data_IF_220859914520
#
_entry.id   IF_220859914520
#
_cell.length_a   1.000
_cell.length_b   1.000
_cell.length_c   1.000
_cell.angle_alpha   90.00
_cell.angle_beta   90.00
_cell.angle_gamma   90.00
#
_symmetry.space_group_name_H-M   'P 1'
#
loop_
_entity.id
_entity.type
_entity.pdbx_description
1 polymer ?
#
# COMPACT_ATOMS: atom_id res chain seq x y z
N UNK A 1 -66.16 55.20 24.71
CA UNK A 1 -65.74 56.06 23.57
C UNK A 1 -66.38 54.98 21.97
N UNK A 2 -66.97 55.72 21.61
CA UNK A 2 -67.79 55.43 20.19
C UNK A 2 -67.34 54.18 19.21
N UNK A 3 -68.11 52.93 18.94
CA UNK A 3 -67.79 52.62 17.86
C UNK A 3 -69.41 52.34 17.27
N UNK A 4 -69.76 53.02 15.99
CA UNK A 4 -70.23 53.33 15.33
C UNK A 4 -70.11 54.20 13.66
N UNK A 5 -70.34 53.87 12.44
CA UNK A 5 -70.42 52.47 11.73
C UNK A 5 -69.88 52.72 10.14
N UNK A 6 -70.18 51.54 9.15
CA UNK A 6 -70.27 52.13 7.79
C UNK A 6 -70.80 50.53 7.29
N UNK A 7 -71.72 50.87 6.42
CA UNK A 7 -72.29 49.80 6.12
C UNK A 7 -71.96 49.82 4.40
N UNK A 8 -72.45 48.66 3.92
CA UNK A 8 -72.77 48.71 2.00
C UNK A 8 -72.37 47.79 1.81
N UNK A 9 -72.76 46.86 0.74
CA UNK A 9 -73.90 46.57 0.03
C UNK A 9 -73.49 45.89 -1.23
N UNK A 10 -74.50 44.62 -1.32
CA UNK A 10 -75.19 43.44 -1.48
C UNK A 10 -74.51 43.52 -2.93
N UNK A 11 -73.83 42.41 -3.85
CA UNK A 11 -74.56 42.00 -4.90
C UNK A 11 -74.74 40.25 -5.27
N UNK A 12 -75.22 40.02 -5.71
CA UNK A 12 -75.63 38.29 -6.06
C UNK A 12 -74.90 38.29 -7.38
N UNK A 13 -75.21 36.76 -7.43
CA UNK A 13 -74.98 35.55 -8.42
C UNK A 13 -73.70 34.55 -8.51
N UNK A 14 -73.59 33.49 -9.25
CA UNK A 14 -74.52 32.31 -8.63
C UNK A 14 -73.49 31.13 -8.13
N UNK A 15 -73.73 30.10 -7.77
CA UNK A 15 -72.76 29.00 -7.68
C UNK A 15 -72.55 28.18 -8.52
N UNK A 16 -71.37 28.48 -9.04
CA UNK A 16 -70.36 26.93 -9.91
C UNK A 16 -70.11 25.70 -8.97
N UNK A 17 -70.25 24.74 -9.29
CA UNK A 17 -70.30 23.84 -8.39
C UNK A 17 -68.89 23.17 -8.65
N UNK A 18 -68.36 23.04 -7.58
CA UNK A 18 -66.91 22.52 -8.18
C UNK A 18 -66.77 20.52 -7.89
N UNK A 19 -67.44 20.07 -9.08
CA UNK A 19 -67.13 18.83 -8.82
C UNK A 19 -65.94 18.18 -8.44
N UNK A 20 -65.40 17.69 -7.61
CA UNK A 20 -64.85 16.64 -7.17
C UNK A 20 -64.45 15.50 -7.85
N UNK A 21 -64.33 15.05 -8.79
CA UNK A 21 -63.91 13.85 -8.81
C UNK A 21 -63.28 12.75 -7.95
N UNK A 22 -63.74 12.05 -6.90
CA UNK A 22 -63.51 11.09 -5.97
C UNK A 22 -63.77 10.58 -6.97
N UNK A 23 -62.44 9.52 -7.81
CA UNK A 23 -62.20 8.34 -8.24
C UNK A 23 -62.38 7.31 -7.30
N UNK A 24 -63.93 7.24 -7.16
CA UNK A 24 -64.19 5.86 -6.24
C UNK A 24 -63.57 4.83 -7.08
N UNK A 25 -62.16 4.30 -6.77
CA UNK A 25 -61.22 2.98 -7.24
C UNK A 25 -62.45 1.70 -6.74
N UNK A 26 -63.24 0.64 -7.03
CA UNK A 26 -63.81 -0.21 -6.72
C UNK A 26 -62.97 -1.15 -5.98
N UNK A 27 -63.84 -2.20 -5.37
CA UNK A 27 -63.10 -3.09 -4.65
C UNK A 27 -62.02 -3.82 -4.93
N UNK A 28 -62.32 -4.18 -6.41
CA UNK A 28 -61.20 -5.17 -7.39
C UNK A 28 -60.23 -4.08 -7.83
N UNK A 29 -60.02 -2.80 -7.96
CA UNK A 29 -59.28 -2.01 -8.16
C UNK A 29 -58.32 -1.72 -6.69
N UNK A 30 -58.34 -1.75 -5.78
CA UNK A 30 -57.99 -1.83 -4.41
C UNK A 30 -57.16 -2.90 -4.24
N UNK A 31 -57.72 -3.90 -4.67
CA UNK A 31 -56.97 -5.34 -3.89
C UNK A 31 -55.70 -5.31 -5.81
N UNK A 32 -55.90 -5.08 -6.89
CA UNK A 32 -55.28 -4.97 -7.90
C UNK A 32 -53.81 -4.33 -7.66
N UNK A 33 -54.11 -3.28 -7.10
CA UNK A 33 -52.81 -2.25 -6.18
C UNK A 33 -52.07 -3.03 -5.37
N UNK A 34 -53.04 -3.33 -3.94
CA UNK A 34 -52.15 -4.27 -3.14
C UNK A 34 -51.33 -5.59 -3.45
N UNK A 35 -51.95 -6.09 -4.52
CA UNK A 35 -50.99 -7.42 -5.10
C UNK A 35 -49.98 -6.83 -5.90
N UNK A 36 -50.27 -5.57 -6.97
CA UNK A 36 -48.81 -4.65 -7.56
C UNK A 36 -47.94 -4.67 -6.48
N UNK A 37 -48.06 -3.94 -5.31
CA UNK A 37 -47.19 -3.34 -4.77
C UNK A 37 -46.50 -5.07 -4.15
N UNK A 38 -47.10 -5.88 -3.42
CA UNK A 38 -46.64 -7.36 -2.83
C UNK A 38 -45.54 -7.33 -3.72
N UNK A 39 -46.22 -7.43 -5.68
CA UNK A 39 -45.58 -7.95 -6.37
C UNK A 39 -44.25 -7.12 -6.66
N UNK A 40 -43.93 -5.69 -6.45
CA UNK A 40 -43.02 -4.97 -6.84
C UNK A 40 -42.21 -5.29 -5.08
N UNK A 41 -42.85 -5.03 -4.56
CA UNK A 41 -41.64 -5.71 -2.85
C UNK A 41 -41.37 -6.74 -3.16
N UNK A 42 -41.79 -7.79 -3.52
CA UNK A 42 -40.95 -9.32 -3.98
C UNK A 42 -40.01 -9.56 -4.46
N UNK A 43 -39.91 -8.30 -6.00
CA UNK A 43 -39.38 -8.18 -6.77
C UNK A 43 -38.02 -7.25 -6.40
N UNK A 44 -37.89 -6.32 -5.18
CA UNK A 44 -37.09 -5.53 -4.76
C UNK A 44 -36.59 -6.07 -3.81
N UNK A 45 -36.95 -7.35 -2.97
CA UNK A 45 -36.17 -7.95 -2.36
C UNK A 45 -35.54 -8.66 -2.79
N UNK A 46 -36.07 -9.24 -4.12
CA UNK A 46 -35.56 -10.55 -4.91
C UNK A 46 -34.53 -10.03 -5.67
N UNK A 47 -34.30 -9.05 -6.14
CA UNK A 47 -33.21 -8.30 -6.67
C UNK A 47 -32.22 -7.67 -5.32
N UNK A 48 -32.87 -6.76 -3.98
CA UNK A 48 -31.62 -6.72 -3.09
C UNK A 48 -31.03 -7.90 -2.78
N UNK A 49 -31.36 -9.33 -2.57
CA UNK A 49 -31.09 -10.55 -2.05
C UNK A 49 -29.88 -10.88 -3.40
N UNK A 50 -30.36 -11.04 -4.27
CA UNK A 50 -29.55 -11.41 -5.40
C UNK A 50 -28.22 -10.19 -5.71
N UNK A 51 -28.40 -8.89 -5.24
CA UNK A 51 -27.04 -8.18 -5.35
C UNK A 51 -26.09 -8.49 -4.04
N UNK A 52 -26.56 -8.42 -3.03
CA UNK A 52 -26.43 -8.63 -1.67
C UNK A 52 -25.78 -9.75 -1.46
N UNK A 53 -26.52 -10.93 -1.68
CA UNK A 53 -25.94 -12.34 -1.87
C UNK A 53 -24.64 -12.54 -2.26
N UNK A 54 -24.66 -11.92 -4.05
CA UNK A 54 -23.60 -12.30 -5.16
C UNK A 54 -22.32 -11.15 -4.59
N UNK A 55 -22.02 -10.52 -3.82
CA UNK A 55 -21.04 -10.19 -3.38
C UNK A 55 -19.82 -11.48 -3.66
N UNK A 56 -18.92 -11.04 -4.30
CA UNK A 56 -17.32 -11.78 -4.45
C UNK A 56 -16.88 -11.71 -3.54
N UNK A 57 -16.14 -13.12 -3.25
CA UNK A 57 -15.54 -13.27 -1.78
C UNK A 57 -14.20 -13.74 -2.21
N UNK A 58 -12.91 -13.54 -1.73
CA UNK A 58 -12.03 -13.94 -1.33
C UNK A 58 -11.06 -15.44 -1.08
N UNK A 59 -10.48 -16.22 -1.83
CA UNK A 59 -10.07 -17.27 -1.14
C UNK A 59 -8.85 -17.51 -1.54
N UNK A 60 -8.17 -18.32 -0.24
CA UNK A 60 -7.10 -18.40 -0.28
C UNK A 60 -6.16 -19.77 -0.34
N UNK A 61 -5.52 -20.20 -1.01
CA UNK A 61 -4.53 -21.57 -1.11
C UNK A 61 -3.27 -21.28 -0.41
N UNK A 62 -2.85 -22.25 0.08
CA UNK A 62 -1.42 -22.82 0.05
C UNK A 62 -1.22 -24.07 -0.72
N UNK A 63 -0.02 -23.32 -2.10
CA UNK A 63 0.41 -24.40 -3.29
C UNK A 63 1.50 -24.63 -2.59
N UNK A 64 1.25 -26.51 -2.66
CA UNK A 64 3.21 -26.74 -2.49
C UNK A 64 2.89 -27.25 -3.67
N UNK A 65 4.62 -27.96 -4.22
CA UNK A 65 4.77 -28.49 -5.29
C UNK A 65 6.54 -28.47 -5.32
N UNK A 66 7.03 -29.59 -6.01
CA UNK A 66 7.71 -29.77 -6.56
C UNK A 66 8.58 -29.53 -8.02
N UNK A 67 9.58 -28.55 -8.40
CA UNK A 67 10.04 -28.21 -9.45
C UNK A 67 11.32 -29.33 -9.83
N UNK A 68 11.12 -29.60 -10.47
CA UNK A 68 12.46 -31.02 -11.17
C UNK A 68 13.18 -30.42 -11.99
N UNK A 69 13.19 -29.39 -12.85
CA UNK A 69 13.85 -28.66 -13.72
C UNK A 69 14.79 -27.63 -13.22
N UNK A 70 14.68 -27.41 -11.84
CA UNK A 70 15.58 -26.53 -11.00
C UNK A 70 16.61 -26.87 -9.80
N UNK A 71 17.60 -27.09 -9.86
CA UNK A 71 18.32 -27.41 -8.80
C UNK A 71 18.05 -26.32 -7.85
N UNK A 72 18.17 -26.80 -6.38
CA UNK A 72 17.99 -25.45 -5.46
C UNK A 72 19.17 -25.23 -5.28
N UNK A 73 19.81 -24.02 -4.60
CA UNK A 73 20.80 -23.14 -4.18
C UNK A 73 20.77 -22.43 -2.91
N UNK A 74 21.63 -22.39 -2.11
CA UNK A 74 21.42 -22.39 -0.89
C UNK A 74 20.91 -20.84 -0.78
N UNK A 75 21.31 -20.06 -1.55
CA UNK A 75 21.01 -18.65 -1.96
C UNK A 75 19.22 -18.19 -1.96
N UNK A 76 18.36 -19.63 -2.46
CA UNK A 76 17.02 -19.37 -2.42
C UNK A 76 16.48 -19.62 -1.21
N UNK A 77 17.29 -20.56 -0.07
CA UNK A 77 16.83 -20.27 1.37
C UNK A 77 16.58 -18.97 2.03
N UNK A 78 17.28 -17.99 1.35
CA UNK A 78 17.52 -16.68 2.30
C UNK A 78 16.14 -15.73 1.52
N UNK A 79 15.22 -15.48 1.89
CA UNK A 79 14.16 -14.81 1.67
C UNK A 79 14.67 -13.44 1.68
N UNK A 80 15.75 -13.06 2.27
CA UNK A 80 16.07 -11.69 1.41
C UNK A 80 17.26 -11.57 0.62
N UNK A 81 17.67 -12.51 0.02
CA UNK A 81 18.36 -12.63 -0.70
C UNK A 81 18.52 -12.50 -2.36
N UNK A 82 18.45 -11.83 -3.18
CA UNK A 82 18.26 -11.42 -4.59
C UNK A 82 18.04 -12.13 -5.63
N UNK A 83 18.44 -13.22 -5.13
CA UNK A 83 18.29 -14.22 -6.23
C UNK A 83 17.07 -15.29 -5.31
N UNK A 84 16.72 -15.30 -4.46
CA UNK A 84 14.93 -15.99 -4.07
C UNK A 84 13.97 -14.97 -4.55
N UNK A 85 14.49 -13.45 -4.57
CA UNK A 85 13.30 -12.78 -4.97
C UNK A 85 12.94 -12.51 -6.20
N UNK A 86 14.45 -13.15 -7.36
CA UNK A 86 14.21 -13.00 -8.86
C UNK A 86 13.39 -14.55 -8.91
N UNK A 87 13.88 -15.73 -8.00
CA UNK A 87 13.37 -16.83 -8.76
C UNK A 87 11.77 -16.56 -8.78
N UNK A 88 11.49 -16.66 -6.89
CA UNK A 88 9.56 -16.04 -6.86
C UNK A 88 9.29 -15.17 -8.03
N UNK A 89 10.06 -14.42 -8.31
CA UNK A 89 9.32 -13.83 -9.04
C UNK A 89 9.00 -14.37 -10.82
N UNK A 90 9.88 -15.37 -11.12
CA UNK A 90 9.84 -16.00 -12.36
C UNK A 90 8.84 -17.48 -11.89
N UNK A 91 8.64 -17.45 -10.53
CA UNK A 91 7.16 -18.51 -10.56
C UNK A 91 5.99 -17.84 -10.50
N UNK A 92 5.96 -16.61 -9.59
CA UNK A 92 4.31 -15.99 -9.36
C UNK A 92 4.12 -15.75 -11.06
N UNK A 93 5.21 -14.87 -11.92
CA UNK A 93 4.57 -14.73 -13.49
C UNK A 93 4.26 -15.94 -14.05
N UNK A 94 4.93 -17.04 -14.20
CA UNK A 94 4.06 -18.03 -14.37
C UNK A 94 3.23 -18.39 -13.87
N UNK A 95 2.94 -18.57 -12.62
CA UNK A 95 1.03 -18.36 -12.20
C UNK A 95 0.61 -17.84 -12.72
N UNK A 96 0.24 -16.41 -12.73
CA UNK A 96 -0.12 -15.06 -13.12
C UNK A 96 -0.29 -15.53 -14.45
N UNK A 97 0.61 -15.64 -15.54
CA UNK A 97 0.02 -16.47 -17.14
C UNK A 97 -1.02 -17.72 -16.81
N UNK A 98 -0.61 -18.72 -16.13
CA UNK A 98 -1.68 -19.82 -15.94
C UNK A 98 -2.64 -19.37 -16.10
N UNK A 99 -3.61 -18.59 -14.23
CA UNK A 99 -4.83 -18.58 -14.45
C UNK A 99 -4.95 -17.40 -15.03
N UNK A 100 -4.33 -16.31 -15.32
CA UNK A 100 -4.78 -15.09 -16.50
C UNK A 100 -5.24 -15.75 -17.81
N UNK A 101 -4.59 -16.78 -18.11
CA UNK A 101 -5.47 -17.05 -19.59
C UNK A 101 -6.16 -18.27 -19.42
N UNK A 102 -6.29 -18.64 -18.18
CA UNK A 102 -7.82 -19.60 -18.19
C UNK A 102 -9.07 -19.22 -18.20
N UNK A 103 -9.10 -17.87 -18.77
CA UNK A 103 -10.33 -16.94 -18.89
C UNK A 103 -11.48 -16.10 -17.99
N UNK A 104 -10.89 -16.94 -16.97
CA UNK A 104 -11.65 -17.05 -15.84
C UNK A 104 -11.72 -15.86 -14.63
N UNK A 105 -10.65 -15.33 -15.50
CA UNK A 105 -10.80 -13.88 -14.45
C UNK A 105 -10.27 -13.72 -13.06
N UNK A 106 -10.66 -14.53 -12.20
CA UNK A 106 -10.56 -14.89 -10.85
C UNK A 106 -9.35 -14.90 -10.10
N UNK A 107 -8.50 -14.70 -11.08
CA UNK A 107 -7.12 -14.84 -10.25
C UNK A 107 -6.35 -13.39 -10.03
N UNK A 108 -6.60 -13.28 -8.13
CA UNK A 108 -6.21 -12.16 -7.78
C UNK A 108 -4.64 -11.82 -8.41
N UNK A 109 -4.19 -12.42 -7.87
CA UNK A 109 -2.32 -13.06 -7.25
C UNK A 109 -2.05 -14.24 -6.68
N UNK A 110 -0.13 -14.71 -6.87
CA UNK A 110 0.46 -15.11 -6.29
C UNK A 110 1.42 -14.76 -5.69
N UNK A 111 2.05 -15.63 -4.17
CA UNK A 111 3.17 -15.29 -3.89
C UNK A 111 4.19 -16.16 -3.28
N UNK A 112 5.45 -16.09 -3.82
CA UNK A 112 5.80 -17.27 -2.82
C UNK A 112 6.49 -17.12 -1.36
N UNK A 113 6.48 -18.12 -1.13
CA UNK A 113 6.12 -18.14 0.70
C UNK A 113 7.88 -18.67 1.17
N UNK A 114 8.08 -19.71 0.54
CA UNK A 114 9.21 -20.74 0.67
C UNK A 114 9.98 -20.78 -0.50
N UNK A 115 11.13 -21.55 -0.68
CA UNK A 115 11.45 -22.09 -1.43
C UNK A 115 12.77 -23.14 -1.00
N UNK A 116 13.08 -24.45 -0.72
CA UNK A 116 13.73 -25.18 -0.42
C UNK A 116 14.11 -26.46 -0.59
N UNK A 117 15.12 -26.90 -0.51
CA UNK A 117 16.18 -28.11 -1.10
C UNK A 117 15.07 -29.42 -1.20
N UNK A 118 15.25 -30.03 -2.29
CA UNK A 118 14.47 -31.05 -2.69
C UNK A 118 15.06 -32.23 -3.32
N UNK A 119 15.42 -33.79 -3.19
CA UNK A 119 16.30 -34.34 -3.22
C UNK A 119 16.73 -34.64 -5.19
N UNK A 120 16.08 -34.12 -5.90
CA UNK A 120 16.33 -34.35 -7.40
C UNK A 120 15.04 -32.48 -7.60
N UNK A 121 15.51 -31.41 -6.68
CA UNK A 121 15.29 -30.15 -7.55
C UNK A 121 14.35 -29.47 -6.53
N UNK A 122 13.29 -28.51 -6.25
CA UNK A 122 13.16 -27.39 -5.50
C UNK A 122 12.13 -27.57 -4.85
N UNK A 123 11.56 -27.86 -3.92
CA UNK A 123 10.56 -27.24 -2.92
C UNK A 123 9.63 -26.07 -2.99
N UNK A 124 8.36 -25.88 -3.58
CA UNK A 124 8.08 -24.47 -3.71
C UNK A 124 6.76 -24.30 -2.79
N UNK A 125 6.79 -23.39 -1.69
CA UNK A 125 5.91 -23.05 -0.85
C UNK A 125 5.36 -21.85 -1.52
N UNK A 126 3.97 -21.49 -1.85
CA UNK A 126 3.58 -20.00 -2.39
C UNK A 126 1.65 -20.06 -1.83
N UNK A 127 1.34 -19.30 -1.57
CA UNK A 127 -0.09 -18.75 -1.50
C UNK A 127 -0.40 -17.98 -3.37
N UNK A 128 -1.48 -18.68 -2.95
CA UNK A 128 -2.83 -18.20 -4.45
C UNK A 128 -4.30 -17.14 -4.06
N UNK A 129 -4.32 -16.57 -4.57
CA UNK A 129 -5.29 -15.78 -3.60
C UNK A 129 -5.91 -15.35 -5.43
N UNK A 130 -7.06 -15.47 -4.99
CA UNK A 130 -8.53 -15.70 -6.00
C UNK A 130 -9.76 -15.20 -5.62
N UNK A 131 -10.81 -14.61 -6.35
CA UNK A 131 -12.35 -14.02 -5.83
C UNK A 131 -12.84 -14.91 -6.96
N UNK A 132 -13.53 -15.55 -5.86
CA UNK A 132 -14.95 -15.99 -6.60
C UNK A 132 -16.37 -15.72 -6.18
N UNK A 133 -17.78 -16.13 -6.20
CA UNK A 133 -18.78 -15.73 -5.93
C UNK A 133 -18.73 -16.43 -4.34
N UNK A 134 -19.40 -15.36 -3.70
CA UNK A 134 -19.51 -15.81 -2.24
C UNK A 134 -20.30 -17.27 -1.70
N UNK A 135 -21.19 -17.79 -3.22
CA UNK A 135 -22.04 -19.10 -2.84
C UNK A 135 -20.57 -20.54 -3.18
N UNK A 136 -19.72 -19.76 -4.02
CA UNK A 136 -18.67 -21.08 -3.94
C UNK A 136 -18.27 -21.62 -2.74
N UNK A 137 -17.86 -22.38 -2.27
CA UNK A 137 -17.48 -23.63 -1.52
C UNK A 137 -15.65 -23.20 -1.70
N UNK A 138 -14.88 -23.26 -0.45
CA UNK A 138 -13.29 -23.58 -0.60
C UNK A 138 -13.33 -24.96 -1.36
N UNK A 139 -13.92 -25.79 -1.55
CA UNK A 139 -13.78 -27.40 -2.08
C UNK A 139 -13.87 -27.12 -3.52
N UNK A 140 -15.78 -26.05 -4.14
CA UNK A 140 -15.66 -26.18 -5.41
C UNK A 140 -14.14 -25.15 -6.12
N UNK A 141 -14.08 -24.27 -5.54
CA UNK A 141 -12.60 -23.29 -5.84
C UNK A 141 -11.80 -24.18 -5.98
N UNK A 142 -10.87 -25.11 -4.88
CA UNK A 142 -9.97 -25.66 -5.08
C UNK A 142 -9.97 -26.50 -6.49
N UNK A 143 -10.82 -27.14 -6.57
CA UNK A 143 -11.42 -27.90 -7.57
C UNK A 143 -11.61 -27.41 -9.10
N UNK A 144 -11.37 -26.07 -9.09
CA UNK A 144 -11.34 -25.09 -10.26
C UNK A 144 -10.12 -24.84 -10.08
N UNK A 145 -9.06 -24.22 -9.35
CA UNK A 145 -8.16 -23.85 -9.74
C UNK A 145 -7.47 -25.55 -9.98
N UNK A 146 -7.30 -26.71 -9.17
CA UNK A 146 -6.69 -27.70 -9.91
C UNK A 146 -6.90 -28.57 -11.31
N UNK A 147 -8.03 -28.39 -11.41
CA UNK A 147 -8.55 -28.40 -13.03
C UNK A 147 -7.42 -27.57 -14.25
N UNK A 148 -7.34 -25.90 -13.71
CA UNK A 148 -6.99 -24.86 -14.71
C UNK A 148 -4.94 -25.31 -14.55
N UNK A 149 -4.55 -25.57 -13.71
CA UNK A 149 -2.96 -26.31 -13.09
C UNK A 149 -2.68 -27.11 -14.15
N UNK A 150 -3.62 -27.90 -13.85
CA UNK A 150 -3.66 -29.83 -14.93
C UNK A 150 -3.42 -29.71 -16.42
N UNK A 151 -4.73 -28.52 -16.84
CA UNK A 151 -4.69 -27.87 -18.18
C UNK A 151 -3.39 -27.22 -18.60
N UNK A 152 -3.39 -26.79 -17.94
CA UNK A 152 -1.90 -25.46 -18.43
C UNK A 152 -0.74 -26.55 -18.02
N UNK A 153 -0.22 -27.19 -17.55
CA UNK A 153 0.38 -28.24 -17.13
C UNK A 153 0.73 -29.18 -18.43
N UNK A 154 -0.37 -29.35 -19.01
CA UNK A 154 -0.33 -30.39 -20.56
C UNK A 154 0.03 -29.42 -21.50
N UNK A 155 -0.24 -27.65 -21.58
CA UNK A 155 -0.61 -27.13 -23.08
C UNK A 155 0.64 -26.12 -23.41
N UNK A 156 1.77 -26.12 -22.32
CA UNK A 156 2.95 -25.60 -22.68
C UNK A 156 4.41 -25.79 -22.37
N UNK A 157 5.46 -25.90 -22.79
CA UNK A 157 6.89 -26.02 -22.20
C UNK A 157 6.89 -24.67 -20.85
N UNK A 158 6.90 -25.23 -19.70
CA UNK A 158 6.81 -24.14 -18.67
C UNK A 158 8.10 -23.75 -18.63
N UNK A 159 8.40 -22.77 -17.47
CA UNK A 159 9.60 -22.22 -17.36
C UNK A 159 10.05 -23.32 -16.15
N UNK A 160 9.16 -23.56 -15.70
CA UNK A 160 9.07 -24.67 -14.37
C UNK A 160 8.95 -25.81 -14.99
N UNK A 161 9.29 -27.08 -14.45
CA UNK A 161 8.73 -28.62 -14.71
C UNK A 161 8.05 -28.87 -13.20
N UNK A 162 6.48 -29.01 -13.14
CA UNK A 162 5.90 -29.12 -11.85
C UNK A 162 6.09 -30.79 -11.56
N UNK A 163 6.46 -31.30 -10.64
CA UNK A 163 5.87 -32.85 -10.60
C UNK A 163 4.91 -33.05 -10.35
N UNK A 164 4.09 -33.37 -10.88
CA UNK A 164 2.05 -33.31 -10.54
C UNK A 164 1.93 -34.24 -9.33
N UNK A 165 2.72 -35.35 -9.05
CA UNK A 165 1.93 -36.16 -8.04
C UNK A 165 2.30 -35.26 -6.77
N UNK A 166 3.32 -34.28 -6.63
CA UNK A 166 3.68 -33.35 -5.40
C UNK A 166 3.04 -32.13 -4.88
N UNK A 167 1.90 -31.86 -6.13
CA UNK A 167 1.10 -30.74 -6.09
C UNK A 167 -0.01 -30.98 -4.90
N UNK A 168 0.12 -30.17 -3.93
CA UNK A 168 -1.04 -29.95 -3.00
C UNK A 168 -1.32 -28.82 -2.78
N UNK A 169 -3.35 -28.60 -2.75
CA UNK A 169 -3.49 -27.27 -2.63
C UNK A 169 -4.71 -26.84 -1.36
N UNK A 170 -4.32 -26.33 -0.45
CA UNK A 170 -4.70 -26.61 1.02
C UNK A 170 -5.38 -25.11 1.70
N UNK A 171 -6.66 -25.26 1.35
CA UNK A 171 -7.45 -23.90 2.02
C UNK A 171 -6.75 -23.56 3.11
N UNK A 172 -6.65 -22.04 2.95
CA UNK A 172 -6.33 -21.52 4.46
C UNK A 172 -7.10 -20.07 5.00
N UNK A 173 -7.12 -19.55 6.04
CA UNK A 173 -8.03 -18.71 5.94
C UNK A 173 -7.65 -17.31 5.69
N UNK A 174 -7.93 -16.51 5.99
CA UNK A 174 -7.12 -14.50 6.21
C UNK A 174 -5.98 -14.65 6.93
N UNK A 175 -6.20 -14.85 8.33
CA UNK A 175 -5.12 -14.44 9.48
C UNK A 175 -4.21 -15.43 9.33
N UNK A 176 -3.73 -16.83 8.54
CA UNK A 176 -2.79 -17.37 8.40
C UNK A 176 -2.39 -16.97 6.76
N UNK A 177 -2.98 -16.57 5.63
CA UNK A 177 -2.50 -16.17 4.87
C UNK A 177 -1.51 -14.62 4.91
N UNK A 178 -2.28 -14.11 5.63
CA UNK A 178 -1.70 -12.32 6.64
C UNK A 178 -0.34 -13.05 7.11
N UNK A 179 -0.18 -13.55 8.09
CA UNK A 179 0.65 -14.35 8.74
C UNK A 179 2.17 -14.50 8.11
N UNK A 180 1.55 -15.21 6.82
CA UNK A 180 2.76 -15.89 5.61
C UNK A 180 3.21 -15.03 4.55
N UNK A 181 2.71 -13.89 4.53
CA UNK A 181 3.04 -12.72 4.17
C UNK A 181 3.51 -11.66 5.07
N UNK A 182 3.23 -11.16 6.07
CA UNK A 182 4.00 -10.56 7.02
C UNK A 182 5.23 -11.26 7.58
N UNK A 183 5.94 -12.22 6.93
CA UNK A 183 7.00 -12.54 7.03
C UNK A 183 8.17 -11.87 6.09
N UNK A 184 7.42 -11.63 5.49
CA UNK A 184 8.07 -10.99 3.80
C UNK A 184 8.55 -9.27 4.11
N UNK A 185 9.14 -8.70 3.54
CA UNK A 185 9.48 -7.17 3.41
C UNK A 185 8.90 -6.89 2.32
N UNK A 186 8.69 -5.09 2.51
CA UNK A 186 7.98 -4.60 1.33
C UNK A 186 6.87 -5.02 0.40
N UNK A 187 5.95 -5.19 1.32
CA UNK A 187 4.58 -5.85 0.99
C UNK A 187 3.60 -4.74 1.31
N UNK A 188 3.10 -3.89 0.14
CA UNK A 188 1.68 -3.05 1.00
C UNK A 188 0.73 -4.12 0.76
N UNK A 189 -0.38 -3.85 2.00
CA UNK A 189 -1.62 -4.51 2.01
C UNK A 189 -2.95 -3.56 1.41
N UNK A 190 -2.66 -3.04 0.37
CA UNK A 190 -3.90 -1.67 -0.43
C UNK A 190 -5.20 -2.53 -0.36
N UNK A 191 -5.79 -2.50 -0.57
CA UNK A 191 -7.39 -2.88 -1.32
C UNK A 191 -7.62 -4.17 -2.00
N UNK A 192 -5.98 -4.43 -2.81
CA UNK A 192 -5.27 -5.65 -3.96
C UNK A 192 -5.38 -6.58 -3.55
N UNK A 193 -5.35 -6.66 -2.10
CA UNK A 193 -5.27 -8.13 -0.95
C UNK A 193 -6.87 -8.48 -0.44
N UNK A 194 -7.59 -7.17 -0.31
CA UNK A 194 -9.28 -7.11 -0.11
C UNK A 194 -9.95 -7.11 -1.10
N UNK A 195 -11.74 -6.89 -0.40
CA UNK A 195 -12.24 -6.60 -1.01
C UNK A 195 -12.64 -5.13 -1.69
N UNK A 196 -12.14 -4.51 -2.42
CA UNK A 196 -12.55 -3.37 -2.78
C UNK A 196 -13.84 -3.71 -4.01
N UNK A 197 -15.32 -2.95 -3.74
CA UNK A 197 -16.52 -3.17 -4.45
C UNK A 197 -15.70 -2.16 -5.25
N UNK A 198 -16.82 -2.80 -6.84
CA UNK A 198 -16.53 -2.63 -7.92
C UNK A 198 -16.18 -0.77 -8.18
N UNK A 199 -15.85 0.39 -7.88
CA UNK A 199 -15.82 1.30 -7.80
C UNK A 199 -14.78 2.13 -7.08
N UNK A 200 -13.40 1.65 -7.39
CA UNK A 200 -12.01 2.56 -7.27
C UNK A 200 -11.47 3.10 -8.62
N UNK A 201 -11.79 3.86 -9.10
CA UNK A 201 -11.00 4.31 -10.69
C UNK A 201 -9.04 4.51 -10.26
N UNK A 202 -8.43 3.74 -10.97
CA UNK A 202 -7.20 3.92 -11.34
C UNK A 202 -7.30 5.44 -12.14
N UNK A 203 -7.49 6.44 -11.23
CA UNK A 203 -7.47 8.04 -11.28
C UNK A 203 -6.05 7.81 -11.54
N UNK A 204 -5.25 8.21 -12.44
CA UNK A 204 -3.65 9.11 -12.96
C UNK A 204 -3.99 10.33 -12.09
N UNK A 205 -3.93 10.58 -10.76
CA UNK A 205 -4.01 11.71 -10.63
C UNK A 205 -2.69 11.94 -9.78
N UNK A 206 -2.92 13.59 -10.60
CA UNK A 206 -1.09 14.44 -10.62
C UNK A 206 -1.19 15.11 -9.41
N UNK A 207 -0.31 15.55 -9.00
CA UNK A 207 0.28 16.91 -8.02
C UNK A 207 0.32 16.06 -6.54
N UNK A 208 1.07 15.29 -6.22
CA UNK A 208 2.16 15.18 -4.93
C UNK A 208 0.70 15.10 -3.19
N UNK A 209 -0.38 15.59 -3.83
CA UNK A 209 -1.63 15.81 -2.82
C UNK A 209 -2.48 15.04 -2.06
N UNK A 210 -2.17 13.47 -2.62
CA UNK A 210 -2.91 12.74 -2.17
C UNK A 210 -2.47 11.66 -0.68
N UNK A 211 -3.65 11.69 -0.26
CA UNK A 211 -3.89 10.76 1.03
C UNK A 211 -3.49 10.04 0.39
N UNK A 212 -2.53 9.03 1.75
CA UNK A 212 -2.50 7.27 1.50
C UNK A 212 -3.58 6.51 2.14
N UNK A 213 -3.80 5.60 1.47
CA UNK A 213 -4.88 4.25 2.13
C UNK A 213 -4.26 3.56 3.25
N UNK A 214 -4.88 3.26 3.72
CA UNK A 214 -4.55 2.42 5.26
C UNK A 214 -3.91 1.31 4.62
N UNK A 215 -2.45 0.41 5.00
CA UNK A 215 -1.99 -0.30 4.82
C UNK A 215 -1.06 -0.08 3.39
N UNK A 216 -1.16 1.00 2.54
CA UNK A 216 -0.51 1.05 1.66
C UNK A 216 0.99 1.63 1.74
N UNK A 217 1.46 1.81 2.78
CA UNK A 217 2.72 2.26 2.92
C UNK A 217 3.00 1.98 4.55
N UNK A 218 2.65 0.31 5.34
CA UNK A 218 3.37 -0.33 6.65
C UNK A 218 4.48 0.44 6.65
N UNK A 219 5.34 0.33 6.36
CA UNK A 219 6.61 0.67 6.82
C UNK A 219 6.64 2.33 7.26
N UNK A 220 5.51 2.93 7.08
CA UNK A 220 5.81 4.36 7.42
C UNK A 220 5.89 4.46 8.48
N UNK A 221 6.49 5.39 9.00
CA UNK A 221 6.31 5.69 10.84
C UNK A 221 6.84 7.27 10.99
N UNK A 222 6.18 7.41 12.12
CA UNK A 222 6.39 9.06 12.55
C UNK A 222 7.03 9.04 13.55
N UNK A 223 8.64 10.37 13.55
CA UNK A 223 8.92 10.27 14.89
C UNK A 223 8.76 11.55 15.49
N UNK A 224 8.69 11.41 16.67
CA UNK A 224 7.81 12.75 17.68
C UNK A 224 8.44 12.69 18.82
N UNK A 225 8.77 14.21 19.28
CA UNK A 225 9.32 14.58 20.36
C UNK A 225 7.84 15.09 21.10
N UNK A 226 8.09 14.77 22.37
CA UNK A 226 7.14 14.28 23.52
C UNK A 226 7.17 16.05 24.37
N UNK A 227 5.62 16.42 23.61
CA UNK A 227 5.16 17.62 23.73
C UNK A 227 5.43 18.35 22.72
N UNK A 228 6.00 18.01 21.62
CA UNK A 228 6.11 18.95 20.45
C UNK A 228 5.73 18.42 18.98
N UNK A 229 5.43 17.07 19.16
CA UNK A 229 4.53 16.08 18.33
C UNK A 229 5.68 15.92 17.17
N UNK A 230 5.21 15.68 15.88
CA UNK A 230 6.45 15.32 14.42
C UNK A 230 6.93 15.95 14.48
N UNK A 231 8.25 15.60 14.19
CA UNK A 231 9.08 15.88 13.22
C UNK A 231 9.81 15.66 12.21
N UNK A 232 9.91 14.23 11.95
CA UNK A 232 10.49 13.71 10.93
C UNK A 232 9.64 12.30 10.62
N UNK A 233 9.72 11.96 9.80
CA UNK A 233 9.63 10.77 9.12
C UNK A 233 10.63 9.21 9.65
N UNK A 234 10.41 8.10 9.75
CA UNK A 234 11.35 6.80 9.75
C UNK A 234 10.38 5.45 8.97
N UNK A 235 11.12 4.45 8.29
CA UNK A 235 10.85 3.53 7.79
C UNK A 235 11.18 2.38 8.29
N UNK A 236 10.38 1.58 8.98
CA UNK A 236 10.12 0.10 9.54
C UNK A 236 11.13 -0.80 8.79
N UNK A 237 12.57 -1.04 9.59
CA UNK A 237 13.22 -2.20 8.46
C UNK A 237 13.37 -3.53 9.19
N UNK A 238 13.04 -3.81 10.58
CA UNK A 238 12.78 -4.81 11.27
C UNK A 238 11.72 -4.78 12.17
N UNK A 239 11.19 -5.81 12.97
CA UNK A 239 9.85 -5.62 14.13
C UNK A 239 10.62 -4.96 15.46
N UNK A 240 12.17 -4.55 15.66
CA UNK A 240 12.56 -3.46 16.40
C UNK A 240 13.48 -2.64 15.86
N UNK A 241 13.66 -2.06 14.50
CA UNK A 241 14.62 -1.20 14.17
C UNK A 241 13.33 -0.38 12.53
N UNK A 242 14.01 0.82 13.15
CA UNK A 242 13.48 1.61 12.04
C UNK A 242 14.54 2.73 11.26
N UNK A 243 14.78 2.90 10.37
CA UNK A 243 16.13 4.02 8.90
C UNK A 243 15.17 4.98 9.23
N UNK A 244 16.33 6.55 9.36
CA UNK A 244 15.87 7.81 9.42
C UNK A 244 16.55 8.60 8.85
N UNK A 245 16.67 9.55 9.22
CA UNK A 245 18.19 10.95 8.70
C UNK A 245 18.54 10.77 10.53
N UNK A 246 19.78 11.10 10.32
CA UNK A 246 20.40 11.77 11.07
C UNK A 246 20.14 13.16 11.55
N UNK A 247 19.85 14.24 10.72
CA UNK A 247 19.59 15.51 11.08
C UNK A 247 18.56 15.75 11.65
N UNK A 248 17.54 14.51 12.17
CA UNK A 248 16.21 14.55 13.00
C UNK A 248 16.80 14.48 14.56
N UNK A 249 17.56 14.13 14.49
CA UNK A 249 18.58 14.08 16.11
C UNK A 249 19.44 15.19 16.50
N UNK A 250 19.54 16.49 16.10
CA UNK A 250 20.47 17.32 15.79
C UNK A 250 20.48 18.07 17.00
N UNK A 251 19.06 18.35 17.79
CA UNK A 251 18.55 19.34 18.50
C UNK A 251 18.33 18.16 19.58
N UNK A 252 17.84 17.22 19.68
CA UNK A 252 17.63 15.63 20.74
C UNK A 252 17.55 14.87 20.46
N UNK A 253 19.24 13.96 21.56
CA UNK A 253 19.52 12.53 21.26
C UNK A 253 19.30 11.61 22.12
N UNK A 254 17.99 12.22 23.01
CA UNK A 254 17.99 11.40 24.46
C UNK A 254 16.36 10.27 23.90
N UNK A 255 16.86 9.18 23.51
CA UNK A 255 15.70 8.71 23.27
C UNK A 255 14.27 8.59 24.16
N UNK A 256 14.63 8.76 25.12
CA UNK A 256 13.84 8.70 26.35
C UNK A 256 12.56 10.18 26.13
N UNK A 257 12.77 11.34 25.45
CA UNK A 257 12.22 12.22 24.33
C UNK A 257 11.61 11.83 23.61
N UNK A 258 11.76 10.71 22.67
CA UNK A 258 10.75 10.73 21.72
C UNK A 258 9.84 9.03 21.99
N UNK A 259 9.35 9.42 20.91
CA UNK A 259 8.11 8.58 21.01
C UNK A 259 7.96 8.03 18.87
N UNK A 260 7.75 6.95 18.92
CA UNK A 260 7.20 6.84 16.95
C UNK A 260 5.95 5.68 17.05
N UNK A 261 4.85 6.73 16.29
CA UNK A 261 3.93 5.95 15.90
C UNK A 261 3.77 5.18 14.53
N UNK A 262 3.18 4.32 14.41
CA UNK A 262 2.77 3.99 12.91
C UNK A 262 1.68 3.94 12.37
N UNK A 263 0.72 3.69 11.50
CA UNK A 263 -0.37 3.94 10.99
C UNK A 263 -0.46 5.39 9.47
N UNK A 264 -1.93 5.85 9.62
CA UNK A 264 -1.52 6.77 8.13
C UNK A 264 -2.02 7.99 8.70
N UNK A 265 -2.56 7.86 10.68
CA UNK A 265 -2.42 9.25 11.15
C UNK A 265 -1.80 9.47 12.27
N UNK A 266 -1.16 11.01 12.51
CA UNK A 266 -0.60 11.13 14.08
C UNK A 266 -0.98 10.90 14.89
N UNK A 267 -1.97 11.66 14.76
CA UNK A 267 -2.98 11.56 16.18
C UNK A 267 -5.20 11.15 15.60
N UNK A 268 -4.98 10.53 16.15
CA UNK A 268 -4.51 9.11 17.03
C UNK A 268 -4.29 8.12 15.87
N UNK A 269 -2.98 7.87 16.90
CA UNK A 269 -1.88 6.78 16.27
C UNK A 269 -2.58 5.27 15.91
N UNK A 270 -2.12 4.60 15.33
CA UNK A 270 -2.85 2.87 15.50
C UNK A 270 -1.63 2.03 16.02
N UNK A 271 -0.57 2.81 16.01
CA UNK A 271 0.34 1.69 17.02
C UNK A 271 1.23 2.89 17.73
N UNK A 272 2.01 2.89 18.80
CA UNK A 272 2.84 3.82 19.30
C UNK A 272 3.61 2.78 20.21
N UNK A 273 5.01 3.37 20.11
CA UNK A 273 6.15 2.68 20.77
C UNK A 273 7.51 3.64 21.08
N UNK A 274 7.90 3.55 22.39
CA UNK A 274 9.28 4.51 23.12
C UNK A 274 10.21 3.44 22.01
N UNK A 275 11.23 4.41 22.61
CA UNK A 275 12.68 4.26 21.73
C UNK A 275 13.71 4.11 22.70
N UNK A 276 14.25 3.06 22.59
CA UNK A 276 15.17 2.30 23.35
C UNK A 276 16.60 3.11 22.90
N UNK A 277 17.13 3.20 22.12
CA UNK A 277 17.95 3.50 21.22
C UNK A 277 18.27 3.85 20.14
N UNK A 278 19.28 5.63 20.04
CA UNK A 278 19.16 6.14 18.30
C UNK A 278 20.50 6.18 17.89
N UNK A 279 21.06 5.68 16.80
CA UNK A 279 22.24 5.60 16.30
C UNK A 279 22.62 6.54 15.33
N UNK A 280 23.25 7.40 15.13
CA UNK A 280 23.56 8.18 14.30
C UNK A 280 24.86 7.61 13.42
N UNK A 281 25.07 7.87 12.12
CA UNK A 281 26.26 7.49 11.58
C UNK A 281 27.16 8.05 11.98
N UNK A 282 28.52 7.76 12.29
CA UNK A 282 29.44 8.54 12.61
C UNK A 282 30.44 9.58 12.20
N UNK A 283 30.24 9.44 11.13
CA UNK A 283 30.61 10.22 9.91
C UNK A 283 29.78 11.64 9.56
N UNK A 284 28.46 11.38 10.26
CA UNK A 284 27.68 12.46 9.53
C UNK A 284 28.36 14.33 9.63
N UNK A 285 27.86 14.76 8.53
CA UNK A 285 28.28 15.93 8.65
C UNK A 285 27.44 17.17 8.23
N UNK A 286 27.64 18.05 9.33
CA UNK A 286 26.29 19.21 9.71
C UNK A 286 26.19 19.72 8.42
N UNK A 287 27.04 20.19 7.75
CA UNK A 287 27.44 21.49 6.93
C UNK A 287 26.93 20.81 5.88
N UNK A 288 27.13 19.70 5.07
CA UNK A 288 26.93 19.20 3.92
C UNK A 288 26.17 18.02 3.93
N UNK A 289 25.22 17.44 4.84
CA UNK A 289 23.80 16.89 5.51
C UNK A 289 24.80 15.17 4.36
N UNK A 290 26.00 15.09 4.82
CA UNK A 290 27.33 13.87 3.69
C UNK A 290 26.63 12.55 5.32
N UNK A 291 26.40 11.50 5.17
CA UNK A 291 25.97 10.46 5.65
C UNK A 291 25.02 10.96 6.59
N UNK A 292 24.02 11.71 6.30
CA UNK A 292 22.77 11.76 6.85
C UNK A 292 21.52 10.49 7.07
N UNK A 293 22.12 9.58 7.79
CA UNK A 293 21.56 8.29 8.15
C UNK A 293 21.56 8.12 9.75
N UNK A 294 20.53 7.49 10.04
CA UNK A 294 20.55 7.03 11.68
C UNK A 294 19.45 5.97 11.66
N UNK A 295 19.49 5.34 13.09
CA UNK A 295 19.10 3.58 12.92
C UNK A 295 17.99 4.17 14.68
N UNK A 296 16.90 3.84 14.68
CA UNK A 296 16.25 3.85 16.12
C UNK A 296 15.51 2.31 16.21
N UNK A 297 15.86 2.23 17.53
CA UNK A 297 15.29 0.78 18.14
C UNK A 297 14.41 1.07 18.92
N UNK A 298 13.33 0.35 18.89
CA UNK A 298 12.20 0.01 20.03
C UNK A 298 12.60 -0.44 20.99
N UNK A 299 11.85 0.14 21.95
CA UNK A 299 11.72 -0.45 23.69
C UNK A 299 11.50 -1.93 23.41
N UNK A 300 10.21 -1.84 22.39
CA UNK A 300 9.38 -2.87 22.77
C UNK A 300 9.43 -3.37 20.98
N UNK A 301 9.27 -4.67 21.06
CA UNK A 301 8.83 -4.49 19.40
C UNK A 301 7.50 -4.66 18.65
N UNK A 302 7.63 -4.21 17.40
CA UNK A 302 5.98 -4.50 16.71
C UNK A 302 5.43 -5.22 16.52
N UNK A 303 4.33 -5.64 16.14
CA UNK A 303 3.53 -6.88 15.67
C UNK A 303 3.44 -6.51 14.07
N UNK A 304 3.77 -7.58 13.34
CA UNK A 304 3.54 -6.92 11.94
C UNK A 304 2.15 -7.76 11.74
N UNK A 305 1.27 -6.53 10.92
CA UNK A 305 -0.12 -6.34 10.90
C UNK A 305 -0.44 -6.13 9.55
N UNK A 306 -1.50 -5.69 8.93
CA UNK A 306 -1.95 -5.10 7.82
C UNK A 306 -1.46 -3.22 7.51
N UNK A 307 -1.37 -2.62 8.64
CA UNK A 307 -1.03 -1.35 8.65
C UNK A 307 0.43 -1.37 9.09
N UNK A 308 1.05 -2.32 9.49
CA UNK A 308 2.91 -2.35 10.57
C UNK A 308 3.52 -2.91 9.68
N UNK A 309 4.34 -2.95 8.64
CA UNK A 309 5.24 -4.15 8.07
C UNK A 309 6.35 -3.39 7.74
N UNK A 310 7.86 -4.11 7.72
CA UNK A 310 8.88 -3.58 7.06
C UNK A 310 9.03 -3.40 5.68
N UNK A 311 9.89 -2.68 5.35
CA UNK A 311 10.11 -2.15 4.07
C UNK A 311 11.61 -3.26 3.66
N UNK A 312 11.54 -3.54 2.42
CA UNK A 312 12.75 -4.52 2.12
C UNK A 312 13.87 -3.01 2.15
N UNK A 313 15.09 -3.81 2.45
CA UNK A 313 16.48 -3.23 2.47
C UNK A 313 16.93 -3.39 0.86
N UNK A 314 17.26 -2.88 0.24
CA UNK A 314 18.08 -2.76 -1.11
C UNK A 314 19.26 -3.72 -0.78
N UNK A 315 19.89 -4.36 -2.22
CA UNK A 315 21.32 -4.56 -2.48
C UNK A 315 22.22 -3.49 -2.39
N UNK A 316 23.40 -3.83 -1.95
CA UNK A 316 24.28 -2.53 -1.90
C UNK A 316 24.93 -2.23 -3.45
N UNK A 317 24.42 -3.03 -4.39
CA UNK A 317 25.01 -2.99 -5.92
C UNK A 317 23.28 -2.19 -6.71
N UNK A 318 22.30 -2.16 -6.13
CA UNK A 318 21.69 -1.64 -6.86
C UNK A 318 22.01 0.13 -7.07
N UNK A 319 21.48 0.28 -8.01
CA UNK A 319 21.46 1.44 -9.05
C UNK A 319 20.25 2.07 -9.65
N UNK A 320 19.37 2.73 -9.60
CA UNK A 320 18.49 3.25 -10.18
C UNK A 320 19.03 3.87 -11.50
N UNK A 321 18.55 3.52 -12.66
CA UNK A 321 18.86 4.75 -13.51
C UNK A 321 17.88 5.89 -13.69
N UNK A 322 18.12 7.09 -14.48
CA UNK A 322 17.35 7.92 -14.55
C UNK A 322 15.69 8.13 -14.90
N UNK A 323 14.97 8.76 -14.51
CA UNK A 323 13.56 8.63 -15.05
C UNK A 323 12.70 7.34 -13.89
N UNK A 324 13.50 6.63 -12.88
CA UNK A 324 12.77 5.46 -12.29
C UNK A 324 11.67 6.20 -11.25
N UNK A 325 10.64 5.25 -11.75
CA UNK A 325 9.78 5.85 -11.02
C UNK A 325 9.81 5.16 -9.25
N UNK A 326 9.29 6.20 -9.07
CA UNK A 326 9.66 6.21 -7.06
C UNK A 326 8.39 7.10 -6.55
N UNK A 327 8.40 6.58 -5.07
CA UNK A 327 7.35 6.87 -4.11
C UNK A 327 8.22 7.49 -3.29
N UNK A 328 7.63 8.89 -2.66
CA UNK A 328 8.04 9.37 -1.57
C UNK A 328 6.61 9.58 -0.72
N UNK A 329 6.74 9.25 1.04
CA UNK A 329 5.49 9.66 1.59
C UNK A 329 6.26 10.18 2.63
N UNK A 330 5.34 10.72 3.56
CA UNK A 330 5.22 11.56 5.19
C UNK A 330 4.21 12.51 5.46
N UNK A 331 4.56 13.02 6.23
CA UNK A 331 3.55 14.06 7.26
C UNK A 331 3.75 15.47 7.06
N UNK A 332 5.38 15.73 5.67
CA UNK A 332 5.08 17.01 5.73
C UNK A 332 4.41 18.26 5.26
N UNK A 333 5.13 19.04 5.08
CA UNK A 333 3.87 20.13 4.96
C UNK A 333 3.62 19.97 3.14
N UNK A 334 2.72 20.50 2.79
CA UNK A 334 2.06 20.50 1.83
C UNK A 334 2.36 22.31 0.67
N UNK A 335 2.90 22.97 1.46
CA UNK A 335 3.13 24.19 1.15
C UNK A 335 4.79 24.59 1.78
N UNK A 336 5.47 25.60 1.37
CA UNK A 336 7.30 25.60 1.80
C UNK A 336 6.34 26.63 2.82
N UNK A 337 7.20 25.97 4.11
CA UNK A 337 7.18 26.74 5.73
C UNK A 337 5.76 26.49 6.07
N UNK A 338 5.11 25.45 5.46
CA UNK A 338 3.70 25.36 6.34
C UNK A 338 3.78 24.20 7.28
N UNK A 339 2.49 24.05 7.82
CA UNK A 339 2.61 22.85 8.78
C UNK A 339 2.29 21.62 8.02
N UNK A 340 3.11 20.78 9.04
CA UNK A 340 2.93 19.63 9.44
C UNK A 340 1.59 18.94 9.03
N UNK A 341 1.36 17.74 8.28
CA UNK A 341 -0.12 16.71 7.65
C UNK A 341 -0.44 15.98 9.30
N UNK A 342 -1.72 16.21 9.53
CA UNK A 342 -2.18 14.62 10.31
C UNK A 342 -2.50 13.48 9.63
N UNK A 343 -2.77 13.51 8.50
CA UNK A 343 -3.11 12.30 7.50
C UNK A 343 -1.98 12.02 6.53
N UNK A 344 -1.17 10.61 6.32
CA UNK A 344 -0.18 10.55 5.66
C UNK A 344 -0.54 10.87 3.98
N UNK A 345 0.68 11.34 3.38
CA UNK A 345 0.52 11.88 1.96
C UNK A 345 1.47 10.74 1.19
N UNK A 346 1.36 10.96 -0.07
CA UNK A 346 1.96 10.20 -1.48
C UNK A 346 2.03 10.51 -2.19
N UNK A 347 3.65 10.65 -3.23
CA UNK A 347 3.84 11.37 -4.21
C UNK A 347 4.99 10.31 -5.25
N UNK A 348 4.23 10.54 -6.47
CA UNK A 348 5.12 9.76 -7.34
C UNK A 348 5.96 10.96 -7.88
N UNK A 349 7.34 10.29 -7.52
CA UNK A 349 8.34 11.10 -8.40
C UNK A 349 9.66 10.35 -9.36
N UNK A 350 10.05 10.62 -9.81
CA UNK A 350 11.39 10.12 -10.89
C UNK A 350 13.11 10.39 -10.07
N UNK A 351 13.89 9.38 -10.46
CA UNK A 351 14.98 9.31 -9.82
C UNK A 351 15.78 10.10 -11.16
N UNK A 352 16.87 11.27 -10.53
CA UNK A 352 17.22 12.03 -11.29
C UNK A 352 18.80 11.60 -11.09
N UNK A 353 19.61 11.99 -12.20
CA UNK A 353 20.90 12.02 -12.56
C UNK A 353 21.65 12.67 -11.36
N UNK A 354 22.68 11.97 -10.97
CA UNK A 354 23.75 12.71 -10.33
C UNK A 354 24.61 14.20 -11.19
N UNK A 355 25.00 13.82 -12.10
CA UNK A 355 25.54 14.73 -13.61
C UNK A 355 24.35 16.07 -13.96
N UNK A 356 22.89 15.35 -13.57
CA UNK A 356 22.19 16.45 -13.79
C UNK A 356 21.93 17.53 -12.51
N UNK A 357 21.90 16.75 -11.38
CA UNK A 357 21.53 16.81 -10.13
C UNK A 357 22.75 18.29 -9.58
N UNK A 358 24.01 18.04 -10.09
CA UNK A 358 25.60 18.24 -10.25
C UNK A 358 25.44 19.67 -10.78
N UNK A 359 24.66 19.87 -11.61
CA UNK A 359 24.85 21.18 -12.84
C UNK A 359 24.69 22.60 -11.99
N UNK A 360 25.39 23.16 -12.36
CA UNK A 360 25.84 24.70 -12.01
C UNK A 360 24.31 25.58 -11.63
N UNK A 361 23.34 25.39 -12.18
CA UNK A 361 21.85 26.11 -12.35
C UNK A 361 21.01 24.83 -10.99
N UNK A 362 21.67 23.71 -10.99
CA UNK A 362 20.81 23.11 -9.86
C UNK A 362 21.29 23.08 -8.52
N UNK A 363 22.17 21.74 -8.13
CA UNK A 363 23.43 22.04 -7.30
C UNK A 363 24.82 22.20 -7.19
N UNK A 364 25.49 22.83 -8.08
CA UNK A 364 26.64 22.92 -8.57
C UNK A 364 27.35 22.19 -7.74
N UNK A 365 27.30 20.90 -7.57
CA UNK A 365 28.79 19.92 -7.20
C UNK A 365 28.36 19.73 -5.40
N UNK A 366 27.58 19.60 -4.90
CA UNK A 366 27.09 19.59 -3.85
C UNK A 366 26.24 18.00 -3.18
N UNK A 367 26.04 17.48 -4.71
CA UNK A 367 24.97 16.06 -4.26
C UNK A 367 26.16 14.93 -4.41
N UNK A 368 26.73 14.38 -3.51
CA UNK A 368 27.81 13.12 -3.04
C UNK A 368 27.38 12.19 -3.62
N UNK A 369 28.37 11.40 -3.36
CA UNK A 369 27.91 9.92 -3.80
C UNK A 369 27.19 8.93 -2.79
N UNK A 370 27.04 9.28 -2.06
CA UNK A 370 26.42 8.19 -0.51
C UNK A 370 24.73 9.40 -0.85
N UNK A 371 24.43 10.28 -1.64
CA UNK A 371 22.97 11.21 -1.74
C UNK A 371 22.31 10.79 -3.27
N UNK A 372 21.28 10.59 -3.91
CA UNK A 372 20.40 10.84 -5.07
C UNK A 372 19.73 11.74 -4.87
N UNK A 373 19.07 11.97 -5.94
CA UNK A 373 17.83 13.02 -6.47
C UNK A 373 17.12 12.45 -6.69
N UNK A 374 15.32 12.82 -6.46
CA UNK A 374 14.42 12.13 -7.15
C UNK A 374 13.53 13.98 -6.87
N UNK A 375 12.88 13.60 -8.17
CA UNK A 375 11.12 14.93 -8.73
C UNK A 375 11.22 14.97 -9.90
N UNK A 376 11.12 16.25 -9.73
CA UNK A 376 10.95 16.96 -11.82
C UNK A 376 11.75 17.87 -11.23
N UNK A 377 12.32 18.25 -12.70
CA UNK A 377 13.21 19.50 -13.22
C UNK A 377 12.23 20.64 -12.96
N UNK A 378 11.08 20.44 -13.29
CA UNK A 378 9.93 21.32 -13.71
C UNK A 378 9.25 21.79 -11.86
N UNK A 379 9.92 21.49 -10.87
CA UNK A 379 9.03 21.37 -9.85
C UNK A 379 7.79 20.91 -9.58
N UNK A 380 6.91 21.02 -8.78
CA UNK A 380 5.59 20.84 -8.74
C UNK A 380 5.41 19.75 -7.44
N UNK A 381 6.33 18.50 -7.58
CA UNK A 381 5.76 17.46 -6.74
C UNK A 381 7.54 17.58 -5.66
N UNK A 382 7.05 17.22 -4.25
CA UNK A 382 8.56 17.44 -4.10
C UNK A 382 8.25 16.63 -2.65
N UNK A 383 9.16 15.79 -1.54
CA UNK A 383 9.69 16.24 -0.09
C UNK A 383 9.18 17.32 0.34
N UNK A 384 8.96 18.03 1.42
CA UNK A 384 9.12 19.05 1.91
C UNK A 384 9.15 18.72 3.54
N UNK A 385 9.31 20.05 4.99
CA UNK A 385 9.36 20.04 5.94
C UNK A 385 8.64 19.58 6.41
N UNK A 386 9.31 18.41 7.46
CA UNK A 386 8.41 17.24 8.24
C UNK A 386 8.48 15.76 7.35
N UNK A 387 8.68 15.65 6.32
CA UNK A 387 8.76 14.23 5.35
C UNK A 387 10.99 13.93 5.86
N UNK A 388 11.45 14.57 6.22
CA UNK A 388 12.54 14.32 6.52
C UNK A 388 12.85 12.72 7.48
N UNK A 389 13.46 11.78 6.85
CA UNK A 389 14.13 11.09 7.30
C UNK A 389 12.79 9.58 7.00
N UNK A 390 11.85 10.46 6.75
CA UNK A 390 10.68 9.45 5.38
C UNK A 390 11.05 8.48 4.26
N UNK A 391 10.28 7.93 3.30
CA UNK A 391 10.96 7.03 3.08
C UNK A 391 11.01 7.45 1.55
N UNK A 392 11.91 7.25 0.80
CA UNK A 392 11.90 7.17 -0.83
C UNK A 392 11.71 5.49 -1.40
N UNK A 393 10.62 5.03 -1.81
CA UNK A 393 10.78 3.53 -2.22
C UNK A 393 10.99 2.93 -3.95
N UNK A 394 11.13 2.21 -4.01
CA UNK A 394 11.31 1.51 -5.64
C UNK A 394 10.11 0.62 -5.59
N UNK A 395 9.56 0.36 -6.34
CA UNK A 395 8.48 -0.76 -6.79
C UNK A 395 9.61 -1.61 -7.45
N UNK A 396 9.92 -2.78 -7.26
CA UNK A 396 10.29 -4.34 -7.74
C UNK A 396 9.41 -5.36 -8.09
N UNK A 397 8.62 -5.41 -9.09
CA UNK A 397 7.30 -6.00 -9.08
C UNK A 397 6.62 -6.73 -7.98
N UNK A 398 6.07 -5.52 -7.29
CA UNK A 398 5.38 -5.62 -6.49
C UNK A 398 5.62 -5.55 -4.60
N UNK A 399 7.18 -6.02 -4.97
CA UNK A 399 8.08 -5.81 -3.25
C UNK A 399 8.69 -4.14 -3.36
N UNK A 400 8.62 -3.83 -2.51
CA UNK A 400 9.08 -2.13 -2.21
C UNK A 400 10.41 -2.01 -1.93
N UNK A 401 11.37 -1.33 -1.97
CA UNK A 401 12.67 -1.49 -1.35
C UNK A 401 12.98 0.01 -1.03
N UNK A 402 13.55 0.29 0.02
CA UNK A 402 13.50 1.55 0.77
C UNK A 402 14.97 1.88 -0.35
N UNK A 403 15.06 2.59 -1.12
CA UNK A 403 15.92 3.36 -1.80
C UNK A 403 16.64 4.46 -1.44
N UNK A 404 15.96 5.09 -1.09
CA UNK A 404 16.56 6.43 -0.31
C UNK A 404 15.59 7.13 1.14
N UNK A 405 15.98 8.15 1.89
CA UNK A 405 16.01 8.66 2.71
C UNK A 405 15.80 9.90 2.45
N UNK A 406 14.49 10.81 3.10
CA UNK A 406 14.60 12.10 2.75
C UNK A 406 15.37 13.05 3.98
N UNK A 407 16.34 13.66 2.89
CA UNK A 407 17.02 14.77 3.43
C UNK A 407 17.20 15.71 3.75
N UNK A 408 17.79 16.46 2.02
CA UNK A 408 17.44 18.00 1.77
C UNK A 408 16.66 18.43 0.81
N UNK A 409 16.31 19.13 0.44
CA UNK A 409 16.01 20.35 -0.46
C UNK A 409 16.45 21.72 -0.56
N UNK A 410 15.96 22.94 -1.78
CA UNK A 410 16.21 24.03 -1.89
C UNK A 410 14.92 24.39 -1.51
N UNK A 411 14.51 24.80 -0.36
CA UNK A 411 12.83 24.98 -0.40
C UNK A 411 12.12 23.30 -1.01
N UNK A 412 10.76 23.32 -1.46
CA UNK A 412 9.93 22.83 -2.03
C UNK A 412 9.56 22.49 -3.06
N UNK A 413 9.54 21.54 -3.97
CA UNK A 413 8.77 22.00 -5.18
C UNK A 413 9.22 23.02 -6.40
N UNK A 414 10.18 23.75 -5.83
CA UNK A 414 11.08 24.48 -6.95
C UNK A 414 11.50 23.78 -8.39
N UNK A 415 11.23 24.79 -9.33
CA UNK A 415 12.04 24.41 -10.38
C UNK A 415 13.45 24.17 -10.43
N UNK A 416 14.21 23.36 -10.96
CA UNK A 416 15.42 22.96 -10.63
C UNK A 416 16.09 22.99 -9.62
N UNK A 417 14.99 22.68 -8.79
CA UNK A 417 15.50 22.23 -7.42
C UNK A 417 14.84 20.69 -6.59
N UNK A 418 15.51 19.76 -7.11
CA UNK A 418 14.82 18.69 -6.94
C UNK A 418 15.16 18.27 -5.43
N UNK A 419 14.22 17.30 -4.63
CA UNK A 419 14.58 15.95 -3.11
C UNK A 419 15.87 15.61 -3.57
N UNK A 420 16.37 15.83 -2.31
CA UNK A 420 17.96 15.15 -2.11
C UNK A 420 17.54 14.18 -0.95
N UNK A 421 18.09 13.11 -0.95
CA UNK A 421 18.04 11.89 -0.20
C UNK A 421 19.13 10.75 -0.17
N UNK A 422 19.68 10.61 1.44
CA UNK A 422 20.71 9.38 1.30
C UNK A 422 20.14 8.40 0.39
N UNK A 423 21.29 7.80 -0.10
CA UNK A 423 21.47 6.79 -1.10
C UNK A 423 21.55 5.54 -0.05
N UNK A 424 20.48 4.83 0.34
CA UNK A 424 20.62 3.79 0.62
C UNK A 424 21.51 2.26 1.03
N UNK A 425 21.57 2.06 -0.53
CA UNK A 425 22.48 1.19 -0.99
C UNK A 425 24.15 1.64 -0.53
N UNK A 426 24.15 2.49 -0.02
CA UNK A 426 25.60 3.00 0.04
C UNK A 426 25.75 2.74 1.48
N UNK A 427 24.78 2.80 2.39
CA UNK A 427 25.20 1.97 3.86
C UNK A 427 24.63 0.62 4.42
N UNK A 428 24.55 0.05 3.26
CA UNK A 428 24.34 -1.40 3.71
C UNK A 428 24.99 -2.07 5.07
N UNK A 429 26.28 -1.71 4.69
CA UNK A 429 27.06 -2.89 5.12
C UNK A 429 26.79 -2.09 6.63
N UNK A 430 27.40 -0.35 6.81
CA UNK A 430 26.78 -0.05 7.84
C UNK A 430 25.65 -0.02 8.62
N UNK A 431 24.37 -0.39 8.25
CA UNK A 431 23.24 -0.99 8.64
C UNK A 431 23.72 -2.12 8.91
N UNK A 432 23.99 -3.25 8.45
CA UNK A 432 24.09 -4.85 8.83
C UNK A 432 25.39 -4.98 10.27
N UNK A 433 26.08 -3.56 9.52
CA UNK A 433 27.27 -3.90 10.87
C UNK A 433 26.44 -3.67 12.58
N UNK A 434 25.49 -2.57 12.28
CA UNK A 434 24.67 -2.14 13.59
C UNK A 434 23.31 -2.82 14.31
N UNK A 435 22.96 -3.83 13.48
CA UNK A 435 21.16 -4.61 13.16
C UNK A 435 21.70 -5.42 13.15
N UNK A 436 22.80 -6.52 12.30
CA UNK A 436 22.57 -7.65 12.01
C UNK A 436 21.45 -8.06 10.57
N UNK A 437 20.79 -7.23 10.58
CA UNK A 437 19.56 -7.05 9.30
C UNK A 437 20.30 -7.03 7.77
#
# INVERSE_FOLDING_TARGET
MYCLPLECSQADYPQVEHQRRQQCRGPISLSLFTLAIIAIIGIAIGIVTHFVVEGDKSFYYLASFKATNIKYRECYGMRTSKQFTEKSHQIERMMSRIFQHSGEGRFIKSHVIKLSPDQNGMNILMVLVFRFPSTDSAEQVRKKIERILYQSLKREPMPLTIHKPSLTLTSIDNKKMRNLLNSRCGIRMTPSFMPLPAFASAERIIQGSQTALEGEWPWQASLQLIGAGHQCGASLISNTWLLTAAHCFRRNKDPNRWIVTFGITITPPTVQRNLKKIIIHENYRRETNENDIALVQLATRVDFSNVVQRVCLPDSSIKLPPKTGVFVTGFGSIVDDGPTQNKLRQARVETISSEVCNRKDVYDGMVTSGMLCAGFMEGKVDACKGDSGGPLVYDNHEIWYLVGIVSWGQSCALPKKPGVYTRVSQYRDWIASKTGI
#
